data_IF_060855193297
#
_entry.id   IF_060855193297
#
_cell.length_a   1.000
_cell.length_b   1.000
_cell.length_c   1.000
_cell.angle_alpha   90.00
_cell.angle_beta   90.00
_cell.angle_gamma   90.00
#
_symmetry.space_group_name_H-M   'P 1'
#
loop_
_entity.id
_entity.type
_entity.pdbx_description
1 polymer ?
#
# COMPACT_ATOMS: atom_id res chain seq x y z
N UNK A 1 -2.82 8.80 -7.40
CA UNK A 1 -1.61 10.33 -7.12
C UNK A 1 -1.01 10.33 -8.34
N UNK A 2 0.13 9.48 -8.99
CA UNK A 2 0.75 9.91 -9.77
C UNK A 2 -0.32 9.69 -11.30
N UNK A 3 -1.29 8.74 -11.08
CA UNK A 3 -1.88 8.90 -12.94
C UNK A 3 -2.95 10.30 -13.09
N UNK A 4 -3.61 10.77 -11.90
CA UNK A 4 -4.18 11.81 -11.88
C UNK A 4 -3.28 13.34 -12.21
N UNK A 5 -2.27 13.32 -11.44
CA UNK A 5 -1.36 14.11 -11.54
C UNK A 5 -0.93 14.44 -13.50
N UNK A 6 -0.91 13.29 -13.32
CA UNK A 6 -0.23 12.75 -15.35
C UNK A 6 -1.65 13.35 -16.44
N UNK A 7 -2.98 12.80 -15.80
CA UNK A 7 -3.86 13.19 -16.52
C UNK A 7 -4.16 14.89 -16.60
N UNK A 8 -3.90 15.66 -15.36
CA UNK A 8 -4.08 17.06 -15.17
C UNK A 8 -2.66 18.05 -16.48
N UNK A 9 -1.63 17.32 -16.08
CA UNK A 9 -0.43 17.83 -16.95
C UNK A 9 -0.61 17.35 -18.59
N UNK A 10 -1.49 16.70 -18.76
CA UNK A 10 -1.76 16.65 -20.00
C UNK A 10 -2.82 16.49 -20.85
N UNK A 11 -3.42 17.16 -20.04
CA UNK A 11 -5.39 17.63 -20.26
C UNK A 11 -5.60 16.55 -20.76
N UNK A 12 -5.66 15.29 -20.05
CA UNK A 12 -6.20 13.88 -20.37
C UNK A 12 -7.72 14.23 -19.73
N UNK A 13 -8.38 13.17 -19.80
CA UNK A 13 -9.81 13.24 -19.21
C UNK A 13 -9.88 11.55 -18.18
N UNK A 14 -10.79 11.87 -17.68
CA UNK A 14 -10.89 10.73 -16.21
C UNK A 14 -10.78 9.19 -17.10
N UNK A 15 -11.34 9.32 -18.25
CA UNK A 15 -11.45 7.84 -19.09
C UNK A 15 -10.43 7.76 -19.92
N UNK A 16 -9.25 8.36 -20.03
CA UNK A 16 -8.01 8.40 -20.20
C UNK A 16 -7.18 7.67 -19.41
N UNK A 17 -7.47 7.40 -17.80
CA UNK A 17 -6.47 6.84 -17.06
C UNK A 17 -6.16 5.61 -17.30
N UNK A 18 -6.70 4.40 -17.62
CA UNK A 18 -6.42 3.26 -18.46
C UNK A 18 -5.23 3.53 -19.21
N UNK A 19 -4.84 4.25 -19.86
CA UNK A 19 -3.77 4.80 -21.06
C UNK A 19 -2.91 4.94 -20.25
N UNK A 20 -2.93 6.23 -19.35
CA UNK A 20 -1.82 6.53 -18.32
C UNK A 20 -1.41 5.65 -17.73
N UNK A 21 -2.09 4.46 -16.89
CA UNK A 21 -1.75 3.43 -16.30
C UNK A 21 -0.99 2.75 -17.50
N UNK A 22 -1.53 1.98 -18.36
CA UNK A 22 -0.83 1.10 -19.68
C UNK A 22 0.75 1.92 -19.77
N UNK A 23 0.76 3.26 -20.23
CA UNK A 23 1.99 3.69 -21.05
C UNK A 23 3.09 3.74 -19.41
N UNK A 24 2.31 3.97 -18.06
CA UNK A 24 3.58 4.11 -17.46
C UNK A 24 4.06 3.14 -17.02
N UNK A 25 3.13 1.84 -16.81
CA UNK A 25 3.52 0.24 -16.62
C UNK A 25 4.53 -0.14 -17.61
N UNK A 26 3.88 0.00 -19.25
CA UNK A 26 4.89 -0.44 -20.46
C UNK A 26 6.16 0.22 -20.04
N UNK A 27 6.25 1.62 -19.91
CA UNK A 27 7.62 2.35 -19.52
C UNK A 27 8.60 1.85 -18.30
N UNK A 28 7.81 1.35 -17.15
CA UNK A 28 8.68 0.85 -16.22
C UNK A 28 9.02 -0.54 -16.06
N UNK A 29 8.34 -1.41 -17.27
CA UNK A 29 8.79 -2.82 -17.32
C UNK A 29 9.39 -3.32 -18.28
N UNK A 30 9.92 -1.68 -19.56
CA UNK A 30 10.67 -2.36 -20.69
C UNK A 30 12.26 -1.22 -20.30
N UNK A 31 12.06 -0.33 -19.30
CA UNK A 31 13.44 0.15 -19.05
C UNK A 31 14.03 0.15 -17.98
N UNK A 32 14.96 0.80 -17.23
CA UNK A 32 15.65 0.64 -16.14
C UNK A 32 14.83 1.51 -15.08
N UNK A 33 13.70 1.74 -15.11
CA UNK A 33 13.24 2.69 -14.08
C UNK A 33 12.03 1.78 -13.56
N UNK A 34 11.06 2.21 -12.21
CA UNK A 34 10.19 2.02 -11.28
C UNK A 34 8.98 3.14 -11.62
N UNK A 35 7.56 2.94 -11.38
CA UNK A 35 6.37 3.73 -11.43
C UNK A 35 7.17 5.09 -10.40
N UNK A 36 7.66 4.83 -9.21
CA UNK A 36 7.76 6.53 -8.80
C UNK A 36 9.04 7.54 -9.59
N UNK A 37 9.74 6.36 -9.55
CA UNK A 37 10.85 7.42 -10.06
C UNK A 37 10.34 8.03 -11.74
N UNK A 38 9.56 7.47 -12.45
CA UNK A 38 8.41 7.68 -13.74
C UNK A 38 7.79 9.01 -13.06
N UNK A 39 7.43 8.67 -11.95
CA UNK A 39 6.34 9.78 -11.93
C UNK A 39 6.65 10.57 -11.03
N UNK A 40 8.37 11.11 -10.70
CA UNK A 40 8.78 12.06 -10.40
C UNK A 40 9.10 12.65 -11.83
N UNK A 41 9.99 12.46 -12.74
CA UNK A 41 10.55 12.84 -13.73
C UNK A 41 9.44 13.36 -14.38
N UNK A 42 7.98 12.68 -14.33
CA UNK A 42 6.77 13.56 -15.10
C UNK A 42 6.48 14.91 -14.54
N UNK A 43 6.32 14.81 -12.99
CA UNK A 43 6.38 16.23 -12.17
C UNK A 43 7.27 17.25 -12.76
N UNK A 44 8.47 17.02 -13.35
CA UNK A 44 9.12 18.20 -13.59
C UNK A 44 8.92 18.25 -14.84
N UNK A 45 8.74 17.48 -15.82
CA UNK A 45 8.75 17.58 -17.28
C UNK A 45 7.29 17.55 -17.87
N UNK A 46 5.56 16.91 -17.07
CA UNK A 46 5.14 16.77 -17.96
C UNK A 46 4.46 18.18 -18.22
N UNK A 47 3.96 19.23 -17.80
CA UNK A 47 3.73 20.37 -17.97
C UNK A 47 3.97 21.32 -19.23
N UNK A 48 5.41 21.05 -19.18
CA UNK A 48 6.30 21.44 -20.61
C UNK A 48 5.92 20.77 -21.62
N UNK A 49 6.63 19.34 -21.42
CA UNK A 49 6.11 18.52 -22.60
C UNK A 49 4.85 18.65 -23.24
N UNK A 50 3.55 18.49 -22.54
CA UNK A 50 2.10 18.80 -22.86
C UNK A 50 2.39 20.35 -23.80
N UNK A 51 2.51 21.42 -22.70
CA UNK A 51 2.32 22.66 -23.90
C UNK A 51 3.41 22.65 -25.12
N UNK A 52 4.22 22.16 -25.29
CA UNK A 52 4.99 21.80 -26.41
C UNK A 52 4.09 20.48 -27.45
N UNK A 53 3.21 19.97 -27.27
CA UNK A 53 2.49 19.15 -27.95
C UNK A 53 3.01 17.70 -27.78
N UNK A 54 3.89 17.59 -27.13
CA UNK A 54 4.82 16.08 -26.77
C UNK A 54 3.66 14.53 -26.55
N UNK A 55 3.44 14.19 -26.70
CA UNK A 55 2.62 12.90 -25.96
C UNK A 55 2.75 12.61 -24.89
N UNK A 56 2.22 12.08 -23.87
CA UNK A 56 2.05 10.77 -22.76
C UNK A 56 3.16 10.12 -23.24
N UNK A 57 3.18 9.18 -24.20
CA UNK A 57 4.02 7.74 -24.85
C UNK A 57 5.17 8.58 -25.03
N UNK A 58 5.89 9.70 -25.39
CA UNK A 58 7.16 9.97 -26.04
C UNK A 58 7.87 10.62 -24.91
N UNK A 59 7.11 11.18 -24.21
CA UNK A 59 7.49 12.02 -22.71
C UNK A 59 7.66 10.76 -21.69
N UNK A 60 7.10 9.74 -21.44
CA UNK A 60 7.52 8.83 -20.86
C UNK A 60 8.67 7.99 -21.45
N UNK A 61 8.67 7.66 -23.26
CA UNK A 61 9.80 6.88 -23.13
C UNK A 61 11.01 7.48 -23.30
N UNK A 62 11.26 8.83 -23.79
CA UNK A 62 12.64 10.05 -23.16
C UNK A 62 12.81 9.92 -21.99
N UNK A 63 11.99 10.01 -20.63
CA UNK A 63 12.31 9.64 -19.71
C UNK A 63 12.43 8.19 -19.56
N UNK A 64 12.15 7.05 -19.92
CA UNK A 64 13.09 5.39 -20.03
C UNK A 64 13.98 5.77 -20.85
N UNK A 65 14.26 6.37 -21.73
CA UNK A 65 15.72 6.69 -22.37
C UNK A 65 16.75 7.25 -21.01
N UNK A 66 16.38 8.18 -20.22
CA UNK A 66 17.42 8.80 -20.06
C UNK A 66 17.48 8.07 -18.60
N UNK A 67 16.53 6.97 -18.26
CA UNK A 67 16.99 6.09 -16.83
C UNK A 67 17.41 4.81 -16.86
N UNK A 68 17.59 4.09 -18.76
CA UNK A 68 18.23 3.29 -18.78
C UNK A 68 20.28 3.86 -19.20
N UNK A 69 20.29 5.19 -18.91
CA UNK A 69 21.87 6.06 -19.10
C UNK A 69 22.04 6.29 -17.11
N UNK A 70 21.18 5.78 -16.34
CA UNK A 70 20.98 6.16 -15.18
C UNK A 70 20.85 7.73 -14.51
N UNK A 71 20.12 8.06 -15.34
CA UNK A 71 19.24 9.89 -14.79
C UNK A 71 17.84 9.29 -14.64
N UNK A 72 17.23 9.50 -13.49
CA UNK A 72 16.05 8.66 -12.78
C UNK A 72 15.64 9.94 -11.84
N UNK A 73 14.21 10.04 -12.26
CA UNK A 73 13.37 10.58 -11.13
C UNK A 73 13.91 12.09 -11.26
N UNK A 74 13.62 13.06 -10.10
CA UNK A 74 14.24 14.32 -10.38
C UNK A 74 15.21 15.03 -11.11
N UNK A 75 16.37 13.94 -11.43
CA UNK A 75 17.21 14.51 -12.31
C UNK A 75 16.55 14.27 -13.69
N UNK A 76 16.44 13.40 -13.87
CA UNK A 76 15.65 12.90 -15.35
C UNK A 76 14.92 14.24 -15.81
N UNK A 77 13.86 14.50 -14.95
CA UNK A 77 12.74 15.48 -14.68
C UNK A 77 13.39 16.86 -14.86
N UNK A 78 14.28 16.82 -14.89
CA UNK A 78 15.42 18.47 -14.38
C UNK A 78 16.08 19.23 -15.77
N UNK A 79 16.79 17.46 -15.99
CA UNK A 79 17.52 17.27 -17.24
C UNK A 79 16.43 17.41 -18.78
N UNK A 80 15.05 16.82 -18.80
CA UNK A 80 14.35 16.73 -19.44
C UNK A 80 13.17 18.10 -19.66
N UNK A 81 13.03 18.79 -18.84
CA UNK A 81 12.23 20.15 -18.61
C UNK A 81 13.68 21.46 -19.00
N UNK A 82 14.49 21.15 -18.59
CA UNK A 82 15.77 22.30 -19.21
C UNK A 82 16.06 22.05 -20.45
N UNK A 83 16.01 20.76 -20.71
CA UNK A 83 16.09 20.86 -22.33
C UNK A 83 15.35 20.97 -23.53
N UNK A 84 13.98 20.96 -23.06
CA UNK A 84 12.73 20.94 -23.60
C UNK A 84 12.52 22.74 -23.83
N UNK A 85 12.60 23.38 -22.48
CA UNK A 85 12.42 24.53 -22.47
C UNK A 85 13.22 25.78 -23.38
N UNK A 86 14.58 24.92 -23.15
CA UNK A 86 16.11 25.76 -24.32
C UNK A 86 16.08 25.43 -25.49
N UNK A 87 15.48 24.35 -25.55
CA UNK A 87 14.65 23.89 -27.75
C UNK A 87 13.48 24.78 -27.90
N UNK A 88 12.68 25.00 -26.89
CA UNK A 88 11.41 25.70 -27.43
C UNK A 88 11.76 27.11 -27.31
N UNK A 89 12.87 28.21 -26.18
CA UNK A 89 12.94 29.80 -26.40
C UNK A 89 14.72 29.46 -26.00
N UNK A 90 15.22 28.82 -27.26
CA UNK A 90 16.70 29.51 -27.16
C UNK A 90 17.24 30.31 -26.75
N UNK A 91 18.37 30.48 -25.68
CA UNK A 91 18.84 31.28 -25.00
C UNK A 91 20.14 31.96 -26.31
N UNK A 92 20.77 32.57 -26.21
CA UNK A 92 21.65 33.17 -27.74
C UNK A 92 22.80 32.26 -27.79
N UNK A 93 23.48 31.63 -27.01
CA UNK A 93 23.94 30.38 -27.28
C UNK A 93 23.71 29.38 -27.82
N UNK A 94 22.43 28.64 -27.65
CA UNK A 94 21.63 27.83 -27.92
C UNK A 94 20.94 27.92 -29.35
N UNK A 95 21.05 29.12 -29.48
CA UNK A 95 20.10 29.85 -30.78
C UNK A 95 21.74 29.58 -32.20
N UNK A 96 22.32 30.00 -31.71
CA UNK A 96 23.65 30.12 -32.60
C UNK A 96 24.20 28.55 -32.69
N UNK A 97 24.11 27.75 -31.77
CA UNK A 97 24.41 26.42 -31.53
C UNK A 97 23.77 25.96 -32.94
N UNK A 98 22.08 25.61 -32.85
CA UNK A 98 21.07 25.22 -33.61
C UNK A 98 21.24 25.55 -34.79
N UNK A 99 22.05 27.10 -35.11
CA UNK A 99 21.73 27.90 -36.56
C UNK A 99 23.14 27.14 -37.18
N UNK A 100 24.04 27.01 -36.24
CA UNK A 100 25.80 26.59 -36.89
C UNK A 100 25.23 24.75 -36.94
N UNK A 101 24.48 24.50 -36.77
CA UNK A 101 24.16 22.59 -36.59
C UNK A 101 23.29 22.60 -37.94
N UNK A 102 22.44 23.97 -38.09
CA UNK A 102 21.58 24.28 -39.17
C UNK A 102 20.01 23.09 -38.85
N UNK A 103 19.88 22.67 -37.63
CA UNK A 103 18.71 22.26 -37.04
C UNK A 103 17.76 23.28 -36.83
N UNK A 104 16.43 23.51 -37.09
CA UNK A 104 15.29 24.05 -36.60
C UNK A 104 14.47 23.42 -35.87
N UNK A 105 13.92 23.93 -34.54
CA UNK A 105 13.39 23.48 -34.18
C UNK A 105 11.69 23.48 -34.17
N UNK A 106 11.51 24.83 -34.99
CA UNK A 106 9.57 25.06 -35.03
C UNK A 106 9.69 24.72 -36.56
N UNK A 107 8.58 24.62 -37.33
CA UNK A 107 7.72 24.76 -38.32
C UNK A 107 8.28 26.03 -38.77
N UNK A 108 7.50 26.33 -39.93
CA UNK A 108 7.37 27.41 -40.90
C UNK A 108 6.45 28.37 -40.31
N UNK A 109 5.55 27.74 -39.41
CA UNK A 109 4.41 28.77 -38.94
C UNK A 109 4.81 28.73 -37.26
N UNK A 110 5.71 28.81 -36.85
CA UNK A 110 6.63 28.88 -35.41
C UNK A 110 5.88 27.59 -34.44
N UNK A 111 5.50 26.60 -35.14
CA UNK A 111 5.17 25.56 -34.02
C UNK A 111 6.45 24.58 -34.00
N UNK A 112 5.97 24.41 -32.50
CA UNK A 112 6.95 23.04 -32.37
C UNK A 112 6.93 21.74 -33.44
N UNK A 113 8.22 21.19 -34.02
CA UNK A 113 8.20 20.47 -34.51
C UNK A 113 8.22 19.15 -33.41
N UNK A 114 7.73 17.75 -33.92
CA UNK A 114 7.73 16.51 -33.57
C UNK A 114 9.46 16.50 -32.76
N UNK A 115 9.36 16.00 -31.24
CA UNK A 115 10.94 16.60 -30.35
C UNK A 115 11.59 15.09 -31.04
N UNK A 116 11.14 14.25 -31.37
CA UNK A 116 11.64 12.88 -31.95
C UNK A 116 12.14 12.98 -33.61
N UNK A 117 12.08 14.44 -34.28
CA UNK A 117 12.70 14.21 -35.57
C UNK A 117 13.33 15.70 -35.22
N UNK A 118 13.39 16.67 -34.26
CA UNK A 118 14.40 17.37 -33.93
C UNK A 118 15.64 16.80 -33.10
N UNK A 119 15.46 16.09 -31.75
CA UNK A 119 16.72 15.31 -31.73
C UNK A 119 17.26 14.47 -32.63
N UNK A 120 16.75 13.77 -33.55
CA UNK A 120 16.96 12.70 -34.88
C UNK A 120 18.19 13.68 -35.77
N UNK A 121 17.54 15.00 -35.93
CA UNK A 121 18.37 15.91 -36.70
C UNK A 121 19.72 16.60 -35.85
N UNK A 122 19.76 16.78 -34.43
CA UNK A 122 20.76 16.87 -33.67
C UNK A 122 21.42 16.11 -33.58
N UNK A 123 20.91 14.63 -33.61
CA UNK A 123 22.23 13.19 -33.63
C UNK A 123 22.65 13.43 -35.05
N UNK A 124 22.24 13.78 -36.10
CA UNK A 124 22.94 13.63 -37.85
C UNK A 124 23.47 14.63 -38.05
N UNK A 125 23.60 16.22 -37.18
CA UNK A 125 24.29 17.06 -37.53
C UNK A 125 25.13 17.04 -36.26
N UNK A 126 25.14 16.52 -35.03
CA UNK A 126 26.39 16.65 -34.27
C UNK A 126 27.54 15.89 -34.80
N UNK A 127 27.31 14.29 -35.58
CA UNK A 127 27.85 13.21 -36.06
C UNK A 127 29.06 13.96 -37.30
N UNK A 128 29.01 15.34 -37.60
CA UNK A 128 29.81 15.69 -38.71
C UNK A 128 31.34 16.24 -37.32
N UNK A 129 31.02 16.27 -36.22
CA UNK A 129 31.95 17.43 -35.20
C UNK A 129 32.70 16.33 -34.71
N UNK A 130 33.87 16.16 -34.01
CA UNK A 130 34.58 15.57 -33.12
C UNK A 130 34.30 15.90 -31.82
N UNK A 131 33.89 14.82 -30.58
CA UNK A 131 33.56 14.49 -29.67
C UNK A 131 33.92 15.66 -28.62
N UNK A 132 34.23 16.67 -28.82
CA UNK A 132 34.59 17.55 -28.06
C UNK A 132 33.72 18.72 -28.39
N UNK A 133 33.66 18.83 -29.81
CA UNK A 133 32.85 20.02 -30.32
C UNK A 133 31.19 19.42 -29.98
N UNK A 134 31.25 18.34 -30.01
CA UNK A 134 29.43 17.94 -29.84
C UNK A 134 29.30 18.02 -28.36
N UNK A 135 30.26 17.85 -27.27
CA UNK A 135 29.49 18.36 -25.70
C UNK A 135 29.78 19.54 -25.83
N UNK A 136 30.25 20.27 -26.02
CA UNK A 136 30.03 21.72 -26.66
C UNK A 136 29.09 22.34 -26.65
N UNK A 137 28.44 21.62 -28.37
CA UNK A 137 26.90 22.07 -28.72
C UNK A 137 25.66 21.64 -27.74
N UNK A 138 25.96 20.40 -27.09
CA UNK A 138 25.21 19.99 -26.33
C UNK A 138 24.97 20.81 -24.96
N UNK A 139 26.51 21.28 -24.10
CA UNK A 139 26.22 22.08 -23.69
C UNK A 139 25.54 24.12 -24.08
N UNK A 140 26.20 24.05 -24.97
CA UNK A 140 25.43 25.86 -25.35
C UNK A 140 24.26 25.25 -25.52
N UNK A 141 23.42 24.51 -26.06
CA UNK A 141 22.01 23.95 -26.20
C UNK A 141 21.59 24.11 -24.96
N UNK A 142 21.48 23.03 -24.10
CA UNK A 142 20.81 22.36 -22.94
C UNK A 142 21.71 23.38 -21.64
N UNK A 143 22.56 23.41 -21.47
CA UNK A 143 23.26 24.06 -19.96
C UNK A 143 24.30 23.07 -19.68
N UNK A 144 24.92 23.61 -18.81
CA UNK A 144 25.85 22.69 -18.26
C UNK A 144 25.16 21.69 -17.06
N UNK A 145 23.83 21.88 -16.65
CA UNK A 145 23.15 21.24 -15.96
C UNK A 145 22.50 19.77 -16.48
N UNK A 146 21.92 19.85 -17.81
CA UNK A 146 21.18 19.39 -18.67
C UNK A 146 21.94 18.63 -19.66
N UNK A 147 23.11 18.71 -20.00
CA UNK A 147 23.90 18.48 -21.79
C UNK A 147 23.54 17.07 -21.74
N UNK A 148 23.77 16.21 -20.40
CA UNK A 148 24.25 14.92 -20.38
C UNK A 148 23.02 14.34 -20.91
N UNK A 149 21.67 14.93 -20.20
CA UNK A 149 20.59 14.76 -20.52
C UNK A 149 20.07 14.52 -22.29
N UNK A 150 20.74 15.91 -22.51
CA UNK A 150 20.11 16.23 -24.22
C UNK A 150 20.85 14.70 -25.13
N UNK A 151 22.30 14.73 -24.53
CA UNK A 151 23.13 14.07 -25.17
C UNK A 151 22.40 12.32 -25.50
N UNK A 152 21.91 12.31 -24.10
CA UNK A 152 21.53 10.96 -23.56
C UNK A 152 19.87 10.74 -24.88
N UNK A 153 19.33 11.72 -24.90
CA UNK A 153 18.20 11.57 -25.88
C UNK A 153 18.01 12.13 -27.77
N UNK A 154 19.24 12.50 -27.68
CA UNK A 154 19.68 12.91 -29.16
C UNK A 154 20.56 11.63 -29.46
N UNK A 155 21.46 10.59 -28.29
CA UNK A 155 22.00 9.20 -29.33
C UNK A 155 20.50 8.54 -29.11
N UNK A 156 19.78 8.22 -28.04
CA UNK A 156 18.32 7.53 -28.01
C UNK A 156 17.44 7.73 -29.75
N UNK A 157 17.36 8.92 -29.94
CA UNK A 157 16.90 9.23 -31.62
C UNK A 157 17.44 8.59 -32.25
N UNK A 158 18.93 9.01 -32.31
CA UNK A 158 19.84 8.51 -33.59
C UNK A 158 20.02 6.94 -33.64
N UNK A 159 20.19 6.46 -32.39
CA UNK A 159 19.74 4.49 -32.73
C UNK A 159 18.31 4.06 -33.24
N UNK A 160 17.59 5.20 -32.98
CA UNK A 160 16.30 4.88 -32.98
C UNK A 160 15.15 4.02 -32.32
N UNK A 161 16.33 3.71 -30.90
CA UNK A 161 15.24 3.43 -29.71
C UNK A 161 14.62 4.42 -29.40
N UNK A 162 14.41 5.53 -29.51
CA UNK A 162 13.28 6.29 -28.94
C UNK A 162 12.28 5.57 -29.72
N UNK A 163 12.53 6.29 -30.66
CA UNK A 163 11.28 6.23 -31.75
C UNK A 163 10.66 4.61 -31.82
N UNK A 164 11.40 3.46 -31.22
CA UNK A 164 10.77 2.38 -31.18
C UNK A 164 9.88 2.06 -29.38
N UNK A 165 10.48 2.91 -28.64
CA UNK A 165 9.84 2.24 -27.52
C UNK A 165 8.58 3.39 -27.31
N UNK A 166 8.42 4.39 -28.06
CA UNK A 166 7.63 5.62 -28.34
C UNK A 166 6.10 4.62 -29.01
N UNK A 167 6.60 4.43 -29.62
CA UNK A 167 5.40 3.22 -30.77
C UNK A 167 4.82 1.91 -29.33
N UNK A 168 6.13 1.61 -28.86
CA UNK A 168 5.72 0.28 -28.24
C UNK A 168 4.92 0.90 -26.73
N UNK A 169 4.88 1.73 -26.23
CA UNK A 169 4.26 2.70 -25.16
C UNK A 169 2.25 3.19 -26.11
N UNK A 170 2.39 3.51 -27.10
CA UNK A 170 1.58 3.90 -27.93
C UNK A 170 0.59 2.35 -28.35
N UNK A 171 1.25 1.41 -28.33
CA UNK A 171 0.41 0.27 -28.16
C UNK A 171 0.40 -0.36 -27.28
N UNK A 172 0.94 0.00 -25.65
CA UNK A 172 0.48 -0.40 -24.88
C UNK A 172 -0.80 -0.65 -23.99
N UNK A 173 -1.97 -1.16 -24.72
CA UNK A 173 -3.56 -1.15 -24.26
C UNK A 173 -2.89 -2.43 -23.67
N UNK A 174 -4.07 -2.69 -22.17
CA UNK A 174 -4.24 -3.63 -21.42
C UNK A 174 -2.88 -4.19 -20.43
N UNK A 175 -1.45 -3.44 -21.00
CA UNK A 175 -0.26 -3.35 -20.03
C UNK A 175 -0.30 -3.82 -18.79
N UNK A 176 -1.13 -2.79 -17.72
CA UNK A 176 -1.18 -2.63 -16.54
C UNK A 176 -1.92 -3.63 -16.01
N UNK A 177 -3.17 -4.24 -16.60
CA UNK A 177 -3.50 -5.31 -15.98
C UNK A 177 -2.92 -6.34 -16.34
N UNK A 178 -2.42 -6.87 -17.78
CA UNK A 178 -1.42 -7.69 -17.90
C UNK A 178 -0.37 -8.14 -16.63
N UNK A 179 0.40 -6.96 -16.29
CA UNK A 179 1.71 -7.13 -15.23
C UNK A 179 0.66 -7.22 -13.99
N UNK A 180 0.02 -6.54 -13.76
CA UNK A 180 -1.39 -6.48 -12.16
C UNK A 180 -1.36 -8.37 -12.13
N UNK A 181 -1.87 -8.49 -13.15
CA UNK A 181 -2.21 -10.26 -12.91
C UNK A 181 -0.96 -11.18 -12.72
N UNK A 182 0.37 -10.70 -12.93
CA UNK A 182 1.58 -11.71 -13.20
C UNK A 182 1.99 -11.25 -12.08
N UNK A 183 1.73 -9.79 -11.16
CA UNK A 183 2.35 -9.86 -9.69
C UNK A 183 1.29 -10.14 -8.92
N UNK A 184 -0.06 -10.11 -9.41
CA UNK A 184 -1.07 -11.17 -8.08
C UNK A 184 -0.66 -12.30 -8.36
N UNK A 185 -0.87 -13.23 -9.44
CA UNK A 185 -0.37 -14.86 -9.59
C UNK A 185 1.11 -15.00 -9.01
N UNK A 186 1.02 -14.85 -7.83
CA UNK A 186 2.10 -15.27 -6.59
C UNK A 186 1.71 -15.43 -5.21
N UNK A 187 2.48 -16.14 -4.50
CA UNK A 187 1.55 -16.61 -3.07
C UNK A 187 1.48 -14.68 -2.29
N UNK A 188 2.52 -14.14 -2.50
CA UNK A 188 1.74 -12.54 -1.80
C UNK A 188 0.64 -11.91 -1.95
N UNK A 189 0.41 -11.99 -3.65
CA UNK A 189 -0.68 -11.82 -4.12
C UNK A 189 -1.96 -12.54 -3.43
N UNK A 190 -2.15 -14.18 -3.64
CA UNK A 190 -2.98 -14.44 -3.00
C UNK A 190 -3.13 -14.24 -1.46
N UNK A 191 -2.10 -14.28 -0.44
CA UNK A 191 -1.99 -13.67 0.94
C UNK A 191 -2.73 -12.17 0.66
N UNK A 192 -2.76 -10.87 0.12
CA UNK A 192 -3.25 -9.87 0.21
C UNK A 192 -4.36 -9.66 -0.34
N UNK A 193 -4.83 -10.61 -1.25
CA UNK A 193 -6.34 -10.96 -1.97
C UNK A 193 -7.38 -11.74 -0.70
N UNK A 194 -6.42 -13.08 0.29
CA UNK A 194 -7.50 -13.30 1.49
C UNK A 194 -7.37 -12.13 2.68
N UNK A 195 -6.69 -11.36 3.07
CA UNK A 195 -6.60 -10.56 3.83
C UNK A 195 -7.63 -9.48 3.37
N UNK A 196 -7.66 -9.16 2.04
CA UNK A 196 -8.73 -8.17 1.68
C UNK A 196 -9.90 -8.63 1.67
N UNK A 197 -10.32 -9.84 1.23
CA UNK A 197 -11.71 -10.64 1.87
C UNK A 197 -11.83 -10.59 3.43
N UNK A 198 -10.95 -10.95 3.82
CA UNK A 198 -11.00 -11.32 5.16
C UNK A 198 -11.29 -9.55 5.97
N UNK A 199 -11.10 -8.70 5.26
CA UNK A 199 -11.01 -7.26 5.71
C UNK A 199 -12.62 -7.18 5.64
N UNK A 200 -13.07 -7.44 4.22
CA UNK A 200 -14.61 -7.24 3.43
C UNK A 200 -15.90 -8.38 4.45
N UNK A 201 -15.54 -9.09 5.16
CA UNK A 201 -16.11 -9.95 5.79
C UNK A 201 -15.94 -9.40 7.29
N UNK A 202 -15.02 -8.78 7.98
CA UNK A 202 -15.30 -8.21 9.21
C UNK A 202 -16.33 -7.18 8.80
N UNK A 203 -15.69 -6.20 8.01
CA UNK A 203 -16.90 -4.89 7.71
C UNK A 203 -18.11 -5.58 8.14
N UNK A 204 -18.21 -6.57 7.36
CA UNK A 204 -19.92 -6.87 7.22
C UNK A 204 -20.75 -7.52 8.27
N UNK A 205 -19.26 -8.12 9.15
CA UNK A 205 -19.64 -8.47 10.78
C UNK A 205 -19.65 -7.48 12.07
N UNK A 206 -19.09 -6.38 11.47
CA UNK A 206 -19.25 -5.56 12.11
C UNK A 206 -20.69 -4.94 11.98
N UNK A 207 -21.37 -4.36 10.81
CA UNK A 207 -22.53 -4.11 10.56
C UNK A 207 -23.98 -4.86 11.03
N UNK A 208 -23.71 -6.34 10.94
CA UNK A 208 -24.75 -6.86 11.14
C UNK A 208 -24.46 -7.27 13.08
N UNK A 209 -23.83 -6.98 13.50
CA UNK A 209 -23.73 -6.60 15.16
C UNK A 209 -23.84 -5.41 15.79
N UNK A 210 -23.48 -4.25 14.96
CA UNK A 210 -23.75 -3.07 15.57
C UNK A 210 -25.11 -2.43 16.28
N UNK A 211 -26.09 -3.06 15.21
CA UNK A 211 -27.76 -2.89 15.94
C UNK A 211 -27.81 -3.58 17.46
N UNK A 212 -27.32 -4.84 17.69
CA UNK A 212 -27.72 -5.55 18.58
C UNK A 212 -26.60 -5.32 19.87
N UNK A 213 -25.05 -4.69 19.72
CA UNK A 213 -24.37 -4.51 20.69
C UNK A 213 -25.09 -2.89 21.20
N UNK A 214 -25.26 -2.21 19.92
CA UNK A 214 -25.60 -0.81 20.51
C UNK A 214 -26.76 -0.90 21.58
N UNK A 215 -27.83 -2.17 21.29
CA UNK A 215 -29.49 -2.12 22.06
C UNK A 215 -29.12 -2.80 23.27
N UNK A 216 -27.97 -3.92 23.38
CA UNK A 216 -27.55 -4.26 24.56
C UNK A 216 -26.35 -3.05 25.72
N UNK A 217 -25.62 -2.40 24.84
CA UNK A 217 -25.07 -0.92 25.73
C UNK A 217 -26.15 -0.40 25.95
N UNK A 218 -26.41 0.22 25.16
CA UNK A 218 -28.12 0.92 25.91
C UNK A 218 -28.78 0.35 26.90
N UNK A 219 -29.09 -0.57 27.25
CA UNK A 219 -29.39 -1.69 28.08
C UNK A 219 -28.69 -1.47 29.48
N UNK A 220 -27.64 -1.80 29.53
CA UNK A 220 -26.83 -1.73 30.35
C UNK A 220 -26.83 -0.12 31.21
N UNK A 221 -26.51 0.55 30.57
CA UNK A 221 -26.47 2.23 30.74
C UNK A 221 -27.64 2.56 31.41
N UNK A 222 -28.73 1.92 30.84
CA UNK A 222 -30.23 2.59 31.34
C UNK A 222 -30.11 1.53 32.87
N UNK A 223 -30.14 0.59 32.71
CA UNK A 223 -29.48 -0.44 34.21
C UNK A 223 -28.87 0.67 35.36
N UNK A 224 -27.44 0.74 34.57
CA UNK A 224 -26.33 1.40 35.65
C UNK A 224 -27.30 2.32 36.33
N UNK A 225 -27.61 3.92 35.22
CA UNK A 225 -28.22 4.65 35.46
C UNK A 225 -29.65 4.43 36.78
N UNK A 226 -30.22 3.40 36.76
CA UNK A 226 -31.36 3.16 37.63
C UNK A 226 -30.54 2.76 39.22
N UNK A 227 -29.25 1.92 38.95
CA UNK A 227 -29.26 1.39 39.80
C UNK A 227 -28.23 2.74 40.96
N UNK A 228 -27.19 3.50 40.15
CA UNK A 228 -26.87 4.58 40.68
C UNK A 228 -28.09 5.92 41.19
N UNK A 229 -29.05 5.91 40.40
CA UNK A 229 -30.39 6.72 41.54
C UNK A 229 -31.16 6.11 42.69
N UNK A 230 -30.93 4.83 42.58
CA UNK A 230 -31.49 3.92 43.86
C UNK A 230 -30.23 3.47 44.72
N UNK A 231 -29.14 3.37 44.37
CA UNK A 231 -28.08 4.11 45.31
C UNK A 231 -28.04 5.25 45.77
N UNK A 232 -28.36 6.55 45.52
CA UNK A 232 -28.41 7.52 45.88
C UNK A 232 -29.39 7.82 46.95
N UNK A 233 -30.85 7.02 46.13
CA UNK A 233 -31.48 7.40 47.47
C UNK A 233 -31.64 6.39 48.53
N UNK A 234 -30.59 5.40 48.50
CA UNK A 234 -31.24 4.87 49.95
C UNK A 234 -29.04 4.16 50.29
N UNK A 235 -28.50 5.06 50.84
CA UNK A 235 -27.32 5.47 50.92
C UNK A 235 -26.32 4.25 51.63
N UNK A 236 -28.07 3.64 53.16
CA UNK A 236 -27.62 2.19 54.07
C UNK A 236 -27.39 1.22 53.18
N UNK A 237 -28.63 1.51 52.34
CA UNK A 237 -28.53 -0.07 51.47
C UNK A 237 -27.67 -0.11 50.21
N UNK A 238 -26.95 0.94 50.16
CA UNK A 238 -26.06 0.84 49.15
C UNK A 238 -24.88 0.37 49.51
N UNK A 239 -24.56 0.81 50.96
CA UNK A 239 -22.90 0.32 52.01
C UNK A 239 -23.19 -1.52 52.04
N UNK A 240 -24.09 -1.90 51.87
CA UNK A 240 -24.44 -3.16 52.25
C UNK A 240 -24.61 -4.07 50.91
N UNK A 241 -25.42 -3.86 50.47
CA UNK A 241 -25.29 -4.14 48.57
C UNK A 241 -23.72 -3.89 48.02
N UNK A 242 -22.92 -2.86 48.31
CA UNK A 242 -21.43 -2.73 48.06
C UNK A 242 -21.04 -3.93 48.13
N UNK A 243 -20.65 -4.16 49.70
CA UNK A 243 -19.93 -5.09 50.60
C UNK A 243 -20.81 -6.99 49.92
N UNK A 244 -21.49 -6.56 49.90
CA UNK A 244 -21.95 -7.49 49.17
C UNK A 244 -21.64 -8.23 47.43
N UNK A 245 -21.93 -6.75 46.77
CA UNK A 245 -21.85 -7.08 45.18
C UNK A 245 -20.58 -6.42 44.99
N UNK A 246 -19.53 -6.35 45.94
CA UNK A 246 -18.12 -6.14 45.18
C UNK A 246 -17.62 -7.44 44.62
N UNK A 247 -18.45 -8.29 45.15
CA UNK A 247 -17.61 -10.13 44.60
C UNK A 247 -18.55 -10.10 42.84
N UNK A 248 -19.38 -9.43 42.84
CA UNK A 248 -20.31 -9.91 41.63
C UNK A 248 -19.60 -8.92 40.82
N UNK A 249 -19.28 -7.17 41.07
CA UNK A 249 -18.58 -6.64 40.28
C UNK A 249 -16.87 -7.49 40.04
N UNK A 250 -16.67 -7.82 40.90
CA UNK A 250 -14.99 -8.49 40.62
C UNK A 250 -15.34 -9.65 39.19
N UNK A 251 -16.51 -10.21 39.21
CA UNK A 251 -16.82 -11.33 38.79
C UNK A 251 -17.28 -11.13 37.29
N UNK A 252 -17.96 -9.59 36.87
CA UNK A 252 -18.08 -9.36 35.90
C UNK A 252 -17.01 -8.45 34.82
N UNK A 253 -15.97 -8.17 35.69
CA UNK A 253 -14.56 -7.74 35.00
C UNK A 253 -14.17 -8.81 34.54
N UNK A 254 -14.07 -9.89 35.47
CA UNK A 254 -13.20 -11.20 35.31
C UNK A 254 -14.40 -11.61 33.84
N UNK A 255 -15.00 -11.89 33.34
CA UNK A 255 -15.60 -12.56 32.27
C UNK A 255 -15.62 -11.68 30.89
N UNK A 256 -15.56 -10.24 31.20
CA UNK A 256 -15.63 -9.08 30.40
C UNK A 256 -13.71 -9.46 29.54
N UNK A 257 -13.10 -9.83 30.67
CA UNK A 257 -11.63 -9.50 30.08
C UNK A 257 -10.94 -11.72 29.95
N UNK A 258 -12.25 -12.24 30.36
CA UNK A 258 -12.08 -13.51 29.86
C UNK A 258 -12.54 -13.56 27.95
N UNK A 259 -13.61 -12.96 27.89
CA UNK A 259 -14.50 -12.97 26.42
C UNK A 259 -13.21 -12.33 25.55
N UNK A 260 -12.34 -11.35 26.09
CA UNK A 260 -11.28 -10.77 25.25
C UNK A 260 -10.60 -11.47 24.81
N UNK A 261 -9.68 -12.13 26.06
CA UNK A 261 -9.00 -13.14 25.71
C UNK A 261 -9.47 -14.44 25.21
N UNK A 262 -10.39 -14.95 24.63
CA UNK A 262 -11.03 -15.93 24.29
C UNK A 262 -11.43 -15.47 22.78
N UNK A 263 -11.48 -14.07 22.99
CA UNK A 263 -11.94 -13.98 21.54
C UNK A 263 -10.17 -13.33 20.42
N UNK A 264 -9.80 -13.31 21.28
CA UNK A 264 -8.08 -12.91 20.92
C UNK A 264 -7.17 -14.19 20.46
N UNK A 265 -7.79 -15.45 21.34
CA UNK A 265 -7.09 -16.71 21.34
C UNK A 265 -8.06 -17.73 20.26
N UNK A 266 -8.80 -17.13 20.08
CA UNK A 266 -9.57 -17.73 18.69
C UNK A 266 -9.63 -17.27 17.50
N UNK A 267 -9.21 -16.09 17.35
CA UNK A 267 -9.25 -15.24 16.06
C UNK A 267 -7.06 -15.76 15.55
N UNK A 268 -6.33 -16.38 16.71
CA UNK A 268 -4.92 -16.97 16.62
C UNK A 268 -4.54 -18.60 16.46
N UNK A 269 -6.36 -19.07 16.82
CA UNK A 269 -6.23 -20.80 16.56
C UNK A 269 -6.90 -20.94 14.94
N UNK A 270 -7.93 -20.06 14.80
CA UNK A 270 -8.38 -19.98 13.57
C UNK A 270 -7.38 -19.83 12.28
N UNK A 271 -6.49 -18.66 12.05
CA UNK A 271 -5.51 -18.68 11.66
C UNK A 271 -4.46 -20.22 11.65
N UNK A 272 -4.22 -20.26 12.65
CA UNK A 272 -3.68 -21.31 12.63
C UNK A 272 -4.29 -22.86 12.03
N UNK A 273 -5.29 -22.97 12.54
CA UNK A 273 -6.37 -24.28 11.76
C UNK A 273 -6.41 -24.14 10.15
N UNK A 274 -6.46 -22.55 9.67
CA UNK A 274 -6.10 -22.16 8.08
C UNK A 274 -4.72 -22.41 7.40
N UNK A 275 -3.93 -22.36 8.13
CA UNK A 275 -2.65 -22.29 8.18
C UNK A 275 -2.04 -23.68 7.76
N UNK A 276 -2.98 -24.58 9.02
CA UNK A 276 -2.70 -26.18 8.76
C UNK A 276 -3.40 -26.43 7.43
N UNK A 277 -4.99 -26.01 7.72
CA UNK A 277 -5.41 -26.73 6.45
C UNK A 277 -5.00 -26.43 4.45
N UNK A 278 -4.17 -25.03 4.66
CA UNK A 278 -3.74 -24.84 3.43
C UNK A 278 -2.37 -25.65 3.30
N UNK A 279 -1.65 -26.01 4.29
CA UNK A 279 -0.70 -27.05 4.41
C UNK A 279 -1.03 -28.37 4.00
N UNK A 280 -1.97 -28.94 4.18
CA UNK A 280 -2.27 -30.09 4.05
C UNK A 280 -2.83 -30.00 2.75
N UNK A 281 -3.18 -29.13 1.90
CA UNK A 281 -4.15 -29.77 0.59
C UNK A 281 -2.93 -29.31 -0.43
N UNK A 282 -1.93 -28.52 -0.06
CA UNK A 282 -0.47 -28.55 -1.35
C UNK A 282 0.19 -29.65 -0.71
N UNK A 283 0.04 -30.92 -1.61
CA UNK A 283 0.63 -32.13 -1.60
C UNK A 283 2.23 -32.17 -2.18
N UNK A 284 2.88 -31.36 -1.52
CA UNK A 284 4.20 -31.73 -1.75
C UNK A 284 5.23 -31.55 -0.08
N UNK A 285 4.75 -31.82 0.83
CA UNK A 285 5.12 -31.36 1.96
C UNK A 285 6.19 -32.17 2.68
N UNK A 286 6.52 -33.73 1.85
CA UNK A 286 7.30 -34.61 2.14
C UNK A 286 8.90 -34.01 1.93
N UNK A 287 9.01 -32.90 0.75
CA UNK A 287 10.24 -32.30 0.68
C UNK A 287 10.91 -31.18 2.13
N UNK A 288 9.84 -31.02 2.38
CA UNK A 288 10.17 -29.29 3.68
C UNK A 288 10.03 -30.02 5.33
N UNK A 289 9.66 -31.54 4.96
CA UNK A 289 10.01 -31.88 6.68
C UNK A 289 11.14 -31.82 7.14
N UNK A 290 12.51 -31.97 6.77
CA UNK A 290 14.09 -32.01 7.20
C UNK A 290 14.45 -30.86 7.71
N UNK A 291 13.88 -29.59 6.57
CA UNK A 291 14.12 -28.21 7.26
C UNK A 291 12.86 -27.72 8.41
N UNK A 292 11.97 -28.30 8.76
CA UNK A 292 10.84 -27.95 9.99
C UNK A 292 11.90 -29.00 11.15
N UNK A 293 12.28 -29.88 10.69
CA UNK A 293 13.12 -30.57 11.90
C UNK A 293 14.59 -29.90 12.67
N UNK A 294 15.21 -29.39 11.71
CA UNK A 294 15.83 -28.65 11.75
C UNK A 294 15.89 -27.22 12.87
N UNK A 295 15.00 -26.83 12.44
CA UNK A 295 14.01 -25.48 13.01
C UNK A 295 13.72 -26.29 14.83
N UNK A 296 13.26 -27.03 14.81
CA UNK A 296 12.51 -27.90 16.15
C UNK A 296 13.96 -28.28 16.68
N UNK A 297 15.31 -28.75 16.56
CA UNK A 297 16.33 -29.23 16.88
C UNK A 297 16.84 -27.98 17.46
N UNK A 298 16.89 -26.35 16.54
CA UNK A 298 17.43 -25.22 16.80
C UNK A 298 16.85 -24.60 18.73
N UNK A 299 15.49 -24.90 18.43
CA UNK A 299 14.90 -24.29 19.77
C UNK A 299 15.00 -24.40 20.69
N UNK A 300 16.25 -25.79 21.72
CA UNK A 300 16.49 -25.75 23.02
C UNK A 300 17.00 -25.13 23.69
N UNK A 301 17.57 -23.84 23.18
CA UNK A 301 18.25 -22.55 23.30
C UNK A 301 16.97 -21.56 23.55
N UNK A 302 15.17 -21.53 23.45
CA UNK A 302 14.12 -21.16 23.61
C UNK A 302 14.28 -21.64 25.13
N UNK A 303 13.87 -22.31 25.68
CA UNK A 303 13.57 -23.26 26.95
C UNK A 303 14.09 -22.30 28.17
N UNK A 304 15.24 -21.12 28.00
CA UNK A 304 15.52 -20.18 28.78
C UNK A 304 15.02 -18.57 28.89
N UNK A 305 14.71 -18.46 27.22
CA UNK A 305 13.32 -17.53 27.66
C UNK A 305 12.43 -17.39 27.68
N UNK A 306 11.33 -18.90 27.74
CA UNK A 306 10.29 -19.41 27.93
C UNK A 306 9.97 -19.22 29.67
N UNK A 307 11.00 -19.44 30.46
CA UNK A 307 10.93 -19.34 32.08
C UNK A 307 11.50 -17.68 31.99
N UNK A 308 11.91 -17.25 31.28
CA UNK A 308 11.87 -15.46 31.66
C UNK A 308 10.22 -15.13 31.44
N UNK A 309 9.88 -15.13 30.32
CA UNK A 309 8.37 -15.10 29.81
C UNK A 309 7.28 -15.14 30.73
N UNK A 310 7.43 -16.07 31.73
CA UNK A 310 6.18 -16.40 32.75
C UNK A 310 6.56 -15.52 33.77
N UNK A 311 8.22 -14.58 33.79
CA UNK A 311 7.84 -13.62 35.36
C UNK A 311 7.71 -12.20 34.61
N UNK A 312 7.32 -12.61 33.63
CA UNK A 312 7.07 -10.89 32.31
C UNK A 312 5.52 -10.32 32.91
N UNK A 313 5.21 -9.25 33.20
CA UNK A 313 3.93 -8.42 33.65
C UNK A 313 2.85 -9.93 32.57
N UNK A 314 3.52 -9.71 31.54
CA UNK A 314 2.22 -10.87 30.76
C UNK A 314 1.88 -12.12 31.11
N UNK A 315 3.05 -12.69 31.67
CA UNK A 315 3.29 -13.99 32.07
C UNK A 315 2.43 -14.24 33.77
N UNK A 316 2.60 -13.24 34.13
CA UNK A 316 2.10 -13.14 35.03
C UNK A 316 0.35 -13.00 34.75
N UNK A 317 0.25 -12.24 34.49
CA UNK A 317 -1.32 -12.44 33.71
C UNK A 317 -2.06 -13.37 33.02
N UNK A 318 -1.07 -14.06 32.64
CA UNK A 318 -1.74 -15.94 31.95
C UNK A 318 -1.93 -16.56 33.10
N UNK A 319 -0.78 -16.76 33.98
CA UNK A 319 -1.23 -17.60 35.35
C UNK A 319 -1.54 -17.06 36.01
N UNK A 320 -2.22 -16.04 36.47
CA UNK A 320 -3.53 -15.75 37.26
C UNK A 320 -4.74 -16.17 36.48
N UNK A 321 -4.92 -16.07 34.96
CA UNK A 321 -5.55 -16.50 34.62
C UNK A 321 -6.03 -18.14 34.35
N UNK A 322 -4.84 -18.79 34.41
CA UNK A 322 -4.91 -20.39 34.91
C UNK A 322 -5.27 -21.06 35.79
N UNK A 323 -5.07 -19.82 36.89
CA UNK A 323 -5.69 -20.16 38.33
C UNK A 323 -7.21 -19.76 38.20
N UNK A 324 -7.22 -18.46 37.71
CA UNK A 324 -9.25 -18.15 37.67
C UNK A 324 -9.79 -19.25 37.14
N UNK A 325 -9.31 -20.00 36.05
CA UNK A 325 -9.59 -20.99 35.35
C UNK A 325 -9.92 -22.60 36.49
N UNK A 326 -9.19 -22.73 37.02
CA UNK A 326 -8.87 -23.74 37.26
C UNK A 326 -10.22 -23.83 38.81
N UNK A 327 -10.26 -22.39 39.54
CA UNK A 327 -11.50 -21.95 40.66
C UNK A 327 -12.37 -22.47 40.10
N UNK A 328 -12.83 -21.58 38.62
CA UNK A 328 -14.13 -21.67 37.93
C UNK A 328 -14.44 -23.64 37.91
N UNK A 329 -13.69 -24.06 37.25
CA UNK A 329 -13.79 -25.73 37.26
C UNK A 329 -14.33 -26.53 38.74
N UNK A 330 -13.13 -25.97 39.95
CA UNK A 330 -13.29 -26.53 40.99
C UNK A 330 -14.94 -26.11 41.75
N UNK A 331 -15.25 -24.95 41.40
CA UNK A 331 -16.75 -24.48 41.59
C UNK A 331 -17.54 -24.06 40.68
N UNK A 332 -17.32 -25.04 39.78
CA UNK A 332 -18.47 -25.13 38.89
C UNK A 332 -19.99 -25.65 39.06
N UNK A 333 -20.31 -26.33 40.15
CA UNK A 333 -21.58 -26.39 40.31
C UNK A 333 -22.14 -25.43 41.38
N UNK A 334 -21.30 -24.94 42.16
CA UNK A 334 -22.07 -23.97 43.29
C UNK A 334 -22.14 -22.60 42.13
N UNK A 335 -22.08 -22.19 41.02
CA UNK A 335 -21.66 -21.53 40.10
C UNK A 335 -22.83 -21.68 39.29
N UNK A 336 -23.16 -22.98 38.78
CA UNK A 336 -24.10 -23.06 37.72
C UNK A 336 -25.86 -23.19 38.55
N UNK A 337 -25.90 -23.41 39.73
CA UNK A 337 -27.06 -23.83 41.23
C UNK A 337 -27.10 -21.94 40.98
N UNK A 338 -26.33 -21.44 41.19
CA UNK A 338 -26.61 -19.86 41.55
C UNK A 338 -27.23 -19.14 40.24
N UNK A 339 -26.83 -19.58 39.15
CA UNK A 339 -27.05 -19.30 38.24
C UNK A 339 -28.52 -20.06 37.63
N UNK A 340 -28.65 -21.00 37.79
CA UNK A 340 -30.37 -21.92 37.72
C UNK A 340 -31.15 -21.35 38.69
N UNK A 341 -30.94 -20.99 39.93
CA UNK A 341 -32.03 -20.30 40.85
C UNK A 341 -31.76 -18.64 40.13
N UNK A 342 -31.07 -17.82 40.24
CA UNK A 342 -31.46 -16.57 39.28
C UNK A 342 -32.29 -16.55 38.19
N UNK A 343 -32.33 -17.87 36.83
CA UNK A 343 -32.64 -17.78 36.19
C UNK A 343 -34.26 -18.51 36.35
N UNK A 344 -34.30 -19.06 37.61
CA UNK A 344 -35.59 -19.72 37.98
C UNK A 344 -36.78 -18.32 38.40
N UNK A 345 -35.90 -17.68 39.50
CA UNK A 345 -36.50 -16.63 39.86
C UNK A 345 -37.27 -15.57 38.76
N UNK A 346 -36.43 -15.50 38.18
CA UNK A 346 -36.47 -14.09 37.27
C UNK A 346 -37.99 -14.88 35.95
N UNK A 347 -38.06 -16.21 35.37
CA UNK A 347 -38.95 -16.92 34.93
C UNK A 347 -40.19 -16.66 35.67
N UNK A 348 -40.66 -17.02 37.27
CA UNK A 348 -41.17 -17.03 37.97
C UNK A 348 -42.07 -15.56 37.99
N UNK A 349 -41.22 -14.51 37.65
CA UNK A 349 -41.71 -13.63 37.71
C UNK A 349 -42.44 -12.64 36.32
N UNK A 350 -41.98 -13.52 35.49
CA UNK A 350 -42.29 -13.17 33.94
C UNK A 350 -43.49 -14.00 33.41
N UNK A 351 -43.71 -15.49 34.48
CA UNK A 351 -44.99 -15.84 34.15
C UNK A 351 -46.60 -15.38 34.32
N UNK A 352 -46.90 -13.95 35.04
CA UNK A 352 -47.87 -13.44 35.18
C UNK A 352 -47.85 -12.34 34.10
N UNK A 353 -47.66 -12.56 33.26
CA UNK A 353 -47.61 -11.14 32.07
C UNK A 353 -47.99 -12.16 30.86
N UNK A 354 -48.85 -13.50 30.91
CA UNK A 354 -49.36 -13.79 29.57
C UNK A 354 -50.40 -13.83 30.22
#
# INVERSE_FOLDING_TARGET
>A
DIGSNILTQFNLTADQMDRVGDTLTAAFTRTNTDLRALGETMKYTGPVAAKLGISLEEAAAMAGMLANNGLRGSDAGTAMRASLSRLASPPKAAADALKELGVSVADARGKMRPMEDVLLDLYKATQKYGQVDQVSFFKDIAGEEAFVGLQTLVAAAGSGELQKLTRELQGARGEADRVAKVMADNLDGDLKNLDSAWEGLRIRISDLVDGPLRSVTQWLTRVLEKITSLAQAHPVLTRQLLIAGGALLAMTATIGSLSLVIGVLYGKLATLRLGFDILTRSMNVIRVLPALWGMVTGSVSLLGGAIGALFSPVGLIVAALAGAAVLIWKYWDPIRAFFAGVFSGIMERLTPLR
#
